data_IF_439863349239
#
_entry.id   IF_439863349239
#
_cell.length_a   1.000
_cell.length_b   1.000
_cell.length_c   1.000
_cell.angle_alpha   90.00
_cell.angle_beta   90.00
_cell.angle_gamma   90.00
#
_symmetry.space_group_name_H-M   'P 1'
#
loop_
_entity.id
_entity.type
_entity.pdbx_description
1 polymer ?
#
# COMPACT_ATOMS: atom_id res chain seq x y z
N UNK A 1 37.45 -42.12 26.75
CA UNK A 1 38.13 -41.57 26.08
C UNK A 1 36.93 -41.28 25.04
N UNK A 2 36.40 -39.50 25.33
CA UNK A 2 35.50 -38.78 24.56
C UNK A 2 35.92 -37.72 24.65
N UNK A 3 36.71 -36.85 23.34
CA UNK A 3 36.73 -35.72 23.23
C UNK A 3 36.14 -34.91 22.75
N UNK A 4 35.31 -34.01 24.06
CA UNK A 4 34.44 -32.70 23.22
C UNK A 4 35.00 -31.42 23.03
N UNK A 5 35.72 -31.35 22.04
CA UNK A 5 36.27 -29.70 21.56
C UNK A 5 35.99 -29.85 19.59
N UNK A 6 34.80 -29.37 19.78
CA UNK A 6 34.35 -28.88 18.30
C UNK A 6 33.57 -27.62 18.73
N UNK A 7 33.71 -26.83 18.57
CA UNK A 7 32.98 -25.54 18.10
C UNK A 7 33.46 -24.28 18.98
N UNK A 8 34.71 -23.93 19.40
CA UNK A 8 34.33 -22.82 19.78
C UNK A 8 35.68 -22.09 18.93
N UNK A 9 34.86 -21.23 17.94
CA UNK A 9 35.93 -20.71 17.19
C UNK A 9 35.65 -19.54 17.40
N UNK A 10 37.08 -18.88 18.22
CA UNK A 10 37.77 -18.12 18.79
C UNK A 10 37.26 -16.22 18.09
N UNK A 11 35.86 -15.99 18.65
CA UNK A 11 35.31 -14.59 18.38
C UNK A 11 36.88 -13.33 18.49
N UNK A 12 37.37 -13.77 18.69
CA UNK A 12 38.73 -12.65 19.05
C UNK A 12 39.14 -13.04 17.60
N UNK A 13 39.40 -13.80 16.85
CA UNK A 13 40.01 -13.89 15.07
C UNK A 13 39.18 -12.95 14.48
N UNK A 14 37.88 -13.39 14.49
CA UNK A 14 36.86 -12.34 13.38
C UNK A 14 37.05 -10.37 14.41
N UNK A 15 37.21 -10.59 15.45
CA UNK A 15 37.25 -9.15 15.98
C UNK A 15 38.70 -8.60 15.85
N UNK A 16 40.06 -9.06 15.73
CA UNK A 16 40.61 -8.47 15.76
C UNK A 16 40.93 -8.26 13.59
N UNK A 17 40.48 -9.14 12.85
CA UNK A 17 40.08 -8.85 11.38
C UNK A 17 39.06 -7.51 10.76
N UNK A 18 38.14 -7.33 11.83
CA UNK A 18 37.42 -6.23 11.65
C UNK A 18 37.56 -5.02 12.12
N UNK A 19 38.93 -5.04 13.39
CA UNK A 19 39.15 -4.17 14.22
C UNK A 19 40.28 -3.64 12.83
N UNK A 20 40.66 -4.72 11.99
CA UNK A 20 42.16 -4.58 11.41
C UNK A 20 41.53 -3.96 10.14
N UNK A 21 40.47 -4.43 9.16
CA UNK A 21 39.78 -3.92 8.06
C UNK A 21 39.10 -2.90 8.38
N UNK A 22 38.79 -2.20 9.83
CA UNK A 22 38.04 -0.95 10.43
C UNK A 22 39.13 0.08 10.20
N UNK A 23 40.25 -0.51 11.00
CA UNK A 23 41.64 0.77 10.66
C UNK A 23 42.42 1.05 9.34
N UNK A 24 42.22 0.19 8.95
CA UNK A 24 42.43 0.18 7.41
C UNK A 24 41.82 1.14 6.74
N UNK A 25 40.31 0.70 6.65
CA UNK A 25 39.65 1.75 5.74
C UNK A 25 39.53 3.04 6.57
N UNK A 26 39.71 3.15 7.47
CA UNK A 26 40.05 5.01 8.39
C UNK A 26 41.13 5.47 7.74
N UNK A 27 42.46 4.68 7.95
CA UNK A 27 43.61 4.78 6.88
C UNK A 27 43.68 5.39 5.47
N UNK A 28 42.86 4.88 5.09
CA UNK A 28 42.62 4.97 3.28
C UNK A 28 42.58 5.88 3.05
N UNK A 29 42.92 7.19 2.19
CA UNK A 29 43.03 8.08 1.24
C UNK A 29 41.71 7.71 0.04
N UNK A 30 41.65 6.47 0.09
CA UNK A 30 40.50 6.39 -1.02
C UNK A 30 39.25 6.88 -1.09
N UNK A 31 39.61 8.26 -1.85
CA UNK A 31 37.93 9.05 -1.80
C UNK A 31 36.81 7.88 -2.45
N UNK A 32 36.05 7.12 -1.54
CA UNK A 32 34.70 6.36 -1.69
C UNK A 32 34.14 7.68 -2.69
N UNK A 33 33.46 7.90 -3.69
CA UNK A 33 32.75 8.57 -4.85
C UNK A 33 32.06 8.92 -3.71
N UNK A 34 31.09 10.02 -3.36
CA UNK A 34 30.11 10.75 -2.79
C UNK A 34 29.10 9.90 -3.72
N UNK A 35 27.93 9.49 -2.62
CA UNK A 35 27.33 9.58 -3.56
C UNK A 35 26.14 10.97 -4.34
N UNK A 36 25.69 10.94 -5.07
CA UNK A 36 25.77 12.08 -6.17
C UNK A 36 24.11 12.97 -5.26
N UNK A 37 23.79 12.31 -4.56
CA UNK A 37 22.77 12.92 -3.45
C UNK A 37 23.45 13.84 -2.34
N UNK A 38 24.48 13.16 -1.81
CA UNK A 38 24.92 13.83 -0.76
C UNK A 38 25.70 15.08 -1.34
N UNK A 39 26.32 14.83 -3.03
CA UNK A 39 26.92 16.48 -3.25
C UNK A 39 26.01 17.21 -3.75
N UNK A 40 25.08 16.83 -4.15
CA UNK A 40 23.95 17.94 -4.35
C UNK A 40 23.59 18.95 -3.58
N UNK A 41 23.47 18.05 -1.91
CA UNK A 41 22.82 18.76 -0.84
C UNK A 41 24.31 20.01 -0.28
N UNK A 42 25.11 19.22 -0.33
CA UNK A 42 26.53 20.02 0.36
C UNK A 42 26.78 21.16 -0.58
N UNK A 43 26.75 21.05 -2.09
CA UNK A 43 26.79 21.93 -2.33
C UNK A 43 25.53 23.12 -2.39
N UNK A 44 24.09 22.42 -2.82
CA UNK A 44 23.21 23.38 -2.07
C UNK A 44 23.69 24.38 -1.36
N UNK A 45 23.85 23.95 -0.37
CA UNK A 45 24.25 24.77 1.13
C UNK A 45 25.16 25.65 0.60
N UNK A 46 26.67 24.88 0.31
CA UNK A 46 27.20 26.54 -0.14
C UNK A 46 26.78 27.28 -1.03
N UNK A 47 25.93 27.24 -1.83
CA UNK A 47 25.65 28.27 -2.58
C UNK A 47 24.38 28.86 -1.65
N UNK A 48 24.08 28.27 -1.02
CA UNK A 48 22.87 29.25 0.17
C UNK A 48 23.69 29.81 0.94
N UNK A 49 25.06 29.73 1.24
CA UNK A 49 26.32 30.43 2.13
C UNK A 49 26.67 31.29 1.59
N UNK A 50 26.66 30.95 0.14
CA UNK A 50 27.85 32.14 -0.54
C UNK A 50 26.50 33.38 -0.90
N UNK A 51 25.03 33.02 -0.65
CA UNK A 51 23.97 34.36 -1.19
C UNK A 51 23.80 35.12 -0.36
N UNK A 52 24.21 34.34 1.57
CA UNK A 52 23.81 34.70 2.47
C UNK A 52 25.13 35.84 2.97
N UNK A 53 26.39 35.50 2.22
CA UNK A 53 27.34 36.50 2.85
C UNK A 53 27.52 37.65 1.79
N UNK A 54 26.12 38.11 1.14
CA UNK A 54 26.24 39.03 0.05
C UNK A 54 25.50 40.00 0.40
N UNK A 55 24.70 40.56 1.81
CA UNK A 55 24.32 41.48 2.45
C UNK A 55 24.73 41.97 4.08
N UNK A 56 25.47 42.62 3.77
CA UNK A 56 25.81 43.18 5.19
C UNK A 56 25.40 44.61 5.08
N UNK A 57 24.61 45.16 6.58
CA UNK A 57 24.71 46.16 7.17
C UNK A 57 24.18 45.83 8.32
N UNK A 58 25.33 46.06 9.33
CA UNK A 58 25.62 46.69 10.65
C UNK A 58 24.58 46.84 11.43
N UNK A 59 24.60 46.32 12.86
CA UNK A 59 24.45 47.24 13.97
C UNK A 59 24.93 46.25 15.24
N UNK A 60 26.06 46.80 15.67
CA UNK A 60 27.17 46.13 16.61
C UNK A 60 26.33 46.28 18.26
N UNK A 61 27.26 46.08 19.33
CA UNK A 61 26.80 45.74 20.67
C UNK A 61 26.51 44.12 21.52
N UNK A 62 27.87 43.33 21.49
CA UNK A 62 28.63 43.53 23.07
C UNK A 62 27.54 42.43 23.92
N UNK A 63 28.05 41.60 24.62
CA UNK A 63 29.04 41.29 25.36
C UNK A 63 29.01 40.30 26.16
N UNK A 64 29.10 38.61 26.63
CA UNK A 64 29.58 38.57 27.65
C UNK A 64 30.22 37.15 27.18
N UNK A 65 31.53 36.62 28.04
CA UNK A 65 32.21 35.39 27.89
C UNK A 65 31.83 34.82 28.91
N UNK A 66 31.82 33.34 29.13
CA UNK A 66 32.02 32.39 30.36
C UNK A 66 32.63 31.41 29.82
N UNK A 67 34.09 30.85 29.85
CA UNK A 67 35.04 29.95 29.81
C UNK A 67 34.87 28.53 30.31
N UNK A 68 34.54 27.92 29.87
CA UNK A 68 34.65 26.55 30.75
C UNK A 68 34.98 25.51 29.79
N UNK A 69 36.56 25.04 29.73
CA UNK A 69 37.62 24.42 29.43
C UNK A 69 37.28 22.84 30.16
N UNK A 70 36.37 21.72 29.28
CA UNK A 70 36.23 20.65 29.91
C UNK A 70 36.35 19.59 28.34
N UNK A 71 37.35 19.15 28.07
CA UNK A 71 37.72 17.80 27.17
C UNK A 71 37.03 16.54 28.67
N UNK A 72 35.98 15.72 28.41
CA UNK A 72 35.88 14.49 28.59
C UNK A 72 35.36 13.67 28.05
N UNK A 73 36.07 12.98 27.18
CA UNK A 73 35.74 11.92 26.86
C UNK A 73 34.61 11.10 26.98
N UNK A 74 33.24 10.88 27.00
CA UNK A 74 32.07 10.02 27.31
C UNK A 74 31.79 8.98 25.82
N UNK A 75 32.54 8.12 25.62
CA UNK A 75 32.14 6.78 24.73
C UNK A 75 31.01 6.60 25.65
N UNK A 76 29.73 6.73 25.47
CA UNK A 76 28.17 6.56 25.96
C UNK A 76 27.91 5.41 24.63
N UNK A 77 28.26 3.95 24.74
CA UNK A 77 27.37 3.50 23.98
C UNK A 77 26.35 3.52 24.52
N UNK A 78 25.56 3.78 23.05
CA UNK A 78 24.33 4.10 23.44
C UNK A 78 23.32 2.72 22.54
N UNK A 79 22.32 2.10 23.54
CA UNK A 79 21.86 1.02 23.58
C UNK A 79 21.26 0.90 21.83
N UNK A 80 20.80 0.21 21.08
CA UNK A 80 20.06 0.15 19.73
C UNK A 80 18.67 1.14 20.13
N UNK A 81 18.39 2.58 19.52
CA UNK A 81 17.43 2.94 19.57
C UNK A 81 15.99 1.90 19.96
N UNK A 82 15.42 1.62 20.48
CA UNK A 82 14.42 0.73 21.22
C UNK A 82 13.14 1.69 19.88
N UNK A 83 12.49 1.48 19.22
CA UNK A 83 11.34 2.41 18.88
C UNK A 83 10.59 2.45 20.09
N UNK A 84 10.58 2.99 20.46
CA UNK A 84 9.36 3.22 21.67
C UNK A 84 8.53 4.31 21.16
N UNK A 85 7.45 3.23 20.74
CA UNK A 85 5.97 4.40 20.31
C UNK A 85 6.07 5.02 21.37
N UNK A 86 5.77 6.63 20.82
CA UNK A 86 4.87 7.21 22.25
C UNK A 86 3.92 7.05 22.49
N UNK A 87 3.05 6.69 23.23
CA UNK A 87 1.58 6.45 23.79
C UNK A 87 1.09 7.25 22.60
N UNK A 88 -0.02 6.97 22.46
CA UNK A 88 -1.12 7.84 21.29
C UNK A 88 -1.44 9.31 22.15
N UNK A 89 -1.98 10.50 21.28
CA UNK A 89 -2.21 11.37 22.66
C UNK A 89 -3.29 11.17 22.88
N UNK A 90 -3.76 11.70 23.95
CA UNK A 90 -5.07 11.90 24.70
C UNK A 90 -6.46 11.80 24.30
N UNK A 91 -7.05 11.11 23.59
CA UNK A 91 -8.45 11.44 23.18
C UNK A 91 -8.46 10.66 21.71
N UNK A 92 -7.49 10.03 21.59
CA UNK A 92 -7.52 9.29 19.66
C UNK A 92 -8.15 8.10 20.50
N UNK A 93 -8.79 7.62 19.04
CA UNK A 93 -9.47 6.53 19.03
C UNK A 93 -8.54 5.35 18.77
N UNK A 94 -8.27 4.13 19.67
CA UNK A 94 -7.43 2.98 19.12
C UNK A 94 -8.17 1.59 18.62
N UNK A 95 -9.10 2.11 18.71
CA UNK A 95 -10.02 0.69 18.35
C UNK A 95 -10.25 0.35 16.78
N UNK A 96 -9.78 -1.31 17.14
CA UNK A 96 -9.68 -1.71 15.79
C UNK A 96 -11.12 -1.16 14.85
N UNK A 97 -10.93 -1.06 13.33
CA UNK A 97 -11.69 -1.28 12.45
C UNK A 97 -12.21 0.61 12.57
N UNK A 98 -11.86 1.55 13.44
CA UNK A 98 -11.71 2.76 13.89
C UNK A 98 -10.93 3.59 13.29
N UNK A 99 -11.17 5.04 12.94
CA UNK A 99 -10.11 5.91 12.57
C UNK A 99 -9.79 6.26 13.69
N UNK A 100 -8.36 7.43 14.01
CA UNK A 100 -8.25 8.10 15.08
C UNK A 100 -9.30 9.16 15.77
N UNK A 101 -10.32 9.15 15.16
CA UNK A 101 -11.60 10.20 15.30
C UNK A 101 -12.98 9.39 15.62
N UNK A 102 -12.24 8.14 16.05
CA UNK A 102 -13.65 7.22 16.15
C UNK A 102 -14.72 7.12 15.36
N UNK A 103 -14.14 7.42 14.20
CA UNK A 103 -15.71 6.94 13.28
C UNK A 103 -15.23 5.81 12.65
N UNK A 104 -16.32 4.70 12.40
CA UNK A 104 -16.14 3.13 11.97
C UNK A 104 -16.10 3.50 10.52
N UNK A 105 -15.15 2.13 10.22
CA UNK A 105 -14.87 2.54 8.96
C UNK A 105 -15.01 1.09 8.12
N UNK A 106 -15.56 0.23 8.92
CA UNK A 106 -16.09 -1.21 8.72
C UNK A 106 -17.01 -1.08 7.29
N UNK A 107 -17.07 -1.42 6.37
CA UNK A 107 -17.86 -1.67 5.44
C UNK A 107 -19.48 -1.68 5.19
N UNK A 108 -19.84 -2.58 6.67
CA UNK A 108 -20.80 -2.81 7.03
C UNK A 108 -21.27 -1.82 8.01
N UNK A 109 -20.68 -0.40 8.23
CA UNK A 109 -21.02 0.46 8.62
C UNK A 109 -21.07 1.61 7.98
N UNK A 110 -20.60 1.58 6.57
CA UNK A 110 -20.68 2.85 5.52
C UNK A 110 -21.33 2.58 4.44
N UNK A 111 -22.02 1.30 4.32
CA UNK A 111 -22.57 0.58 2.93
C UNK A 111 -23.35 1.65 2.80
N UNK A 112 -24.23 2.58 3.38
CA UNK A 112 -25.35 2.87 2.57
C UNK A 112 -24.99 5.07 2.61
N UNK A 113 -24.01 5.14 3.50
CA UNK A 113 -23.58 6.50 3.40
C UNK A 113 -22.94 7.34 2.37
N UNK A 114 -23.08 8.60 2.38
CA UNK A 114 -22.91 9.18 1.07
C UNK A 114 -21.33 9.46 1.24
N UNK A 115 -20.38 8.87 0.54
CA UNK A 115 -18.96 9.46 0.74
C UNK A 115 -18.74 9.96 -0.69
N UNK A 116 -17.95 11.22 -0.15
CA UNK A 116 -17.63 11.86 -1.53
C UNK A 116 -16.05 11.52 -1.61
N UNK A 117 -15.64 11.11 -3.06
CA UNK A 117 -14.56 10.31 -3.62
C UNK A 117 -14.21 11.75 -4.19
N UNK A 118 -12.86 12.40 -4.50
CA UNK A 118 -12.28 12.66 -4.76
C UNK A 118 -11.87 12.46 -6.43
N UNK A 119 -11.81 13.47 -7.20
CA UNK A 119 -11.20 12.78 -9.01
C UNK A 119 -10.12 11.76 -8.75
N UNK A 120 -9.89 10.80 -9.64
CA UNK A 120 -8.80 10.03 -9.72
C UNK A 120 -9.10 9.34 -7.74
N UNK A 121 -9.38 9.21 -6.99
CA UNK A 121 -9.50 7.99 -6.28
C UNK A 121 -10.74 6.86 -6.49
N UNK A 122 -10.04 5.81 -5.87
CA UNK A 122 -11.03 5.04 -5.61
C UNK A 122 -11.30 4.34 -4.66
N UNK A 123 -12.62 3.69 -3.84
CA UNK A 123 -12.80 3.09 -2.79
C UNK A 123 -12.35 1.93 -2.53
N UNK A 124 -11.78 1.30 -1.60
CA UNK A 124 -10.91 0.20 -1.88
C UNK A 124 -10.86 -0.21 -0.47
N UNK A 125 -10.83 -1.82 -0.16
CA UNK A 125 -11.28 -2.45 0.86
C UNK A 125 -10.00 -2.72 1.64
N UNK A 126 -9.74 -2.55 2.88
CA UNK A 126 -8.50 -2.93 3.39
C UNK A 126 -8.97 -4.32 4.28
N UNK A 127 -7.93 -5.33 4.87
CA UNK A 127 -7.92 -6.54 5.48
C UNK A 127 -7.02 -6.24 6.59
N UNK A 128 -7.63 -6.58 7.94
CA UNK A 128 -6.72 -6.80 8.98
C UNK A 128 -6.91 -8.02 9.27
N UNK A 129 -6.30 -8.35 9.76
CA UNK A 129 -5.37 -9.61 10.28
C UNK A 129 -6.54 -9.95 12.24
N UNK A 130 -6.99 -9.18 12.78
CA UNK A 130 -7.75 -8.92 13.69
C UNK A 130 -9.22 -8.86 13.31
N UNK A 131 -9.55 -8.42 12.67
CA UNK A 131 -10.86 -8.40 12.09
C UNK A 131 -10.72 -9.47 10.77
N UNK A 132 -10.89 -10.44 10.59
CA UNK A 132 -11.25 -11.45 9.04
C UNK A 132 -12.22 -10.97 8.44
N UNK A 133 -13.57 -10.62 9.54
CA UNK A 133 -14.73 -11.05 8.63
C UNK A 133 -14.88 -9.45 8.62
N UNK A 134 -14.34 -8.81 8.53
CA UNK A 134 -14.54 -6.95 8.32
C UNK A 134 -13.82 -6.55 7.20
N UNK A 135 -14.14 -5.70 6.15
CA UNK A 135 -13.48 -4.91 5.51
C UNK A 135 -13.41 -3.58 5.91
N UNK A 136 -12.42 -2.95 5.93
CA UNK A 136 -12.44 -0.90 6.13
C UNK A 136 -11.97 -0.05 5.09
N UNK A 137 -12.68 0.73 5.03
CA UNK A 137 -13.37 1.22 3.90
C UNK A 137 -11.86 2.67 3.57
N UNK A 138 -11.28 2.64 2.51
CA UNK A 138 -10.49 3.36 1.95
C UNK A 138 -10.72 4.26 1.15
N UNK A 139 -10.38 5.36 0.62
CA UNK A 139 -10.40 6.12 -0.95
C UNK A 139 -8.55 6.60 -1.00
N UNK A 140 -8.07 5.29 -2.13
CA UNK A 140 -6.69 5.76 -2.71
C UNK A 140 -6.96 6.10 -3.99
N UNK A 141 -5.53 7.13 -4.11
CA UNK A 141 -5.73 7.78 -5.50
C UNK A 141 -5.35 6.02 -6.65
N UNK A 142 -6.13 6.34 -7.63
CA UNK A 142 -5.85 5.16 -8.63
C UNK A 142 -4.57 4.77 -8.88
N UNK A 143 -3.59 5.54 -9.40
CA UNK A 143 -1.66 6.36 -9.61
C UNK A 143 -1.37 4.40 -8.87
N UNK A 144 -2.01 4.32 -7.90
CA UNK A 144 -1.03 3.52 -6.71
C UNK A 144 -1.64 2.01 -6.53
N UNK A 145 -2.40 1.79 -7.39
CA UNK A 145 -3.34 1.27 -7.29
C UNK A 145 -3.15 0.13 -8.93
N UNK A 146 -2.94 -1.27 -9.41
CA UNK A 146 -2.80 -2.15 -9.96
C UNK A 146 -3.63 -1.99 -10.83
N UNK A 147 -3.41 -1.45 -12.25
CA UNK A 147 -4.60 -1.44 -13.66
C UNK A 147 -4.65 -3.18 -13.36
N UNK A 148 -6.36 -3.50 -14.21
CA UNK A 148 -7.03 -4.58 -14.50
C UNK A 148 -5.77 -5.98 -14.38
N UNK A 149 -4.46 -5.49 -15.22
CA UNK A 149 -3.53 -6.40 -15.50
C UNK A 149 -2.37 -6.57 -14.61
N UNK A 150 -2.71 -6.14 -13.44
CA UNK A 150 -1.87 -5.71 -11.95
C UNK A 150 -0.57 -5.19 -12.45
N UNK A 151 -0.85 -4.07 -13.27
CA UNK A 151 0.60 -3.02 -13.57
C UNK A 151 0.59 -1.73 -13.57
N UNK A 152 1.40 -0.94 -13.77
CA UNK A 152 0.82 0.46 -13.52
C UNK A 152 0.83 1.51 -12.12
N UNK A 153 1.08 0.39 -11.04
CA UNK A 153 0.76 0.58 -9.59
C UNK A 153 1.94 1.63 -9.55
N UNK A 154 2.38 2.70 -8.53
CA UNK A 154 3.29 3.77 -8.44
C UNK A 154 3.80 3.31 -6.78
N UNK A 155 4.82 3.52 -6.67
CA UNK A 155 5.66 3.21 -5.68
C UNK A 155 5.36 4.47 -4.32
N UNK A 156 4.80 3.82 -3.00
CA UNK A 156 4.45 4.47 -2.42
C UNK A 156 2.93 5.07 -2.16
N UNK A 157 2.27 5.73 -1.89
CA UNK A 157 1.22 5.43 -0.82
C UNK A 157 0.40 6.67 -1.35
N UNK A 158 -1.15 7.15 -2.04
CA UNK A 158 -1.78 8.46 -1.19
C UNK A 158 -3.43 7.88 -1.45
N UNK A 159 -3.80 7.94 -0.08
CA UNK A 159 -5.15 7.42 0.77
C UNK A 159 -5.34 8.93 1.61
N UNK A 160 -7.08 8.79 1.51
CA UNK A 160 -7.79 9.82 2.32
C UNK A 160 -9.15 8.40 3.02
N UNK A 161 -8.55 9.29 4.30
CA UNK A 161 -9.81 8.29 5.57
C UNK A 161 -11.23 8.85 5.20
N UNK A 162 -12.24 7.93 4.51
CA UNK A 162 -13.50 7.65 4.39
C UNK A 162 -14.41 8.09 5.64
N UNK A 163 -13.73 7.85 6.89
CA UNK A 163 -14.32 7.96 7.98
C UNK A 163 -14.25 9.99 8.67
N UNK A 164 -13.14 10.33 8.69
CA UNK A 164 -13.15 12.03 9.20
C UNK A 164 -12.73 12.57 8.35
N UNK A 165 -12.58 12.08 6.78
CA UNK A 165 -12.15 12.89 5.72
C UNK A 165 -10.75 14.05 5.75
N UNK A 166 -9.66 12.78 6.15
CA UNK A 166 -8.55 13.14 6.87
C UNK A 166 -7.44 12.76 5.60
N UNK A 167 -7.20 13.80 4.43
CA UNK A 167 -6.08 13.96 3.37
C UNK A 167 -5.09 13.59 3.52
N UNK A 168 -4.20 13.05 2.28
CA UNK A 168 -2.85 13.42 1.74
C UNK A 168 -2.02 12.56 2.64
N UNK A 169 -2.19 10.95 2.85
CA UNK A 169 -1.41 10.31 3.67
C UNK A 169 -0.62 9.64 2.44
N UNK A 170 0.64 9.90 2.24
CA UNK A 170 1.80 9.90 1.35
C UNK A 170 2.31 8.33 1.62
N UNK A 171 2.39 7.52 2.54
CA UNK A 171 3.03 6.65 3.38
C UNK A 171 1.38 5.49 4.04
N UNK A 172 1.79 4.38 3.95
CA UNK A 172 0.75 3.32 4.23
C UNK A 172 1.43 2.97 5.51
N UNK A 173 2.57 3.39 6.36
CA UNK A 173 2.22 3.03 7.46
C UNK A 173 1.02 4.40 8.15
N UNK A 174 1.67 5.80 7.53
CA UNK A 174 1.26 6.40 8.67
C UNK A 174 -0.44 6.39 8.27
N UNK A 175 -0.90 5.83 7.35
CA UNK A 175 -2.19 5.82 7.03
C UNK A 175 -2.79 4.58 8.15
N UNK A 176 -2.19 3.32 8.00
CA UNK A 176 -2.63 2.07 8.52
C UNK A 176 -2.95 2.41 10.36
N UNK A 177 -1.78 2.98 10.80
CA UNK A 177 -2.07 3.89 12.48
C UNK A 177 -2.84 4.62 12.45
N UNK A 178 -3.09 5.76 11.38
CA UNK A 178 -4.32 6.49 11.32
C UNK A 178 -6.53 5.58 11.63
N UNK A 179 -5.94 4.82 10.77
CA UNK A 179 -7.31 3.64 10.73
C UNK A 179 -7.58 2.52 11.69
N UNK A 180 -6.40 2.44 12.43
CA UNK A 180 -6.08 1.96 13.68
C UNK A 180 -5.91 0.79 13.07
N UNK A 181 -5.63 0.08 11.48
CA UNK A 181 -5.41 -1.33 11.15
C UNK A 181 -4.40 -2.15 12.01
N UNK A 182 -4.80 -2.60 13.20
CA UNK A 182 -3.74 -3.08 13.47
C UNK A 182 -2.74 -4.52 12.31
N UNK A 183 -1.85 -4.68 12.77
CA UNK A 183 -0.87 -5.67 12.08
C UNK A 183 0.11 -6.50 12.97
N UNK A 184 0.37 -7.36 12.30
CA UNK A 184 1.23 -8.49 12.61
C UNK A 184 3.00 -8.04 12.09
N UNK A 185 2.87 -7.99 10.90
CA UNK A 185 3.92 -7.51 10.25
C UNK A 185 4.29 -6.05 9.96
N UNK A 186 4.66 -5.81 9.12
CA UNK A 186 5.27 -4.51 8.24
C UNK A 186 3.94 -3.68 7.86
N UNK A 187 3.83 -2.39 7.49
CA UNK A 187 2.69 -2.25 7.44
C UNK A 187 3.10 -2.16 5.40
N UNK A 188 2.58 -2.95 4.52
CA UNK A 188 2.37 -3.22 2.82
C UNK A 188 1.11 -3.01 2.74
N UNK A 189 0.74 -1.82 1.71
CA UNK A 189 -0.17 -2.16 1.06
C UNK A 189 -0.82 -3.07 0.08
N UNK A 190 0.12 -3.57 -0.33
CA UNK A 190 -0.16 -4.69 -1.33
C UNK A 190 -0.51 -6.37 -0.56
N UNK A 191 -0.21 -6.17 1.00
CA UNK A 191 -0.70 -7.01 2.16
C UNK A 191 -1.89 -7.12 2.50
N UNK A 192 -2.65 -5.50 2.28
CA UNK A 192 -3.66 -4.89 3.46
C UNK A 192 -4.70 -5.06 2.19
N UNK A 193 -4.40 -4.37 1.46
CA UNK A 193 -5.90 -3.64 0.06
C UNK A 193 -5.71 -4.88 -0.69
N UNK A 194 -6.96 -5.48 -0.09
CA UNK A 194 -7.17 -6.31 -1.17
C UNK A 194 -8.84 -6.63 -2.14
N UNK A 195 -9.50 -5.56 -1.91
CA UNK A 195 -10.72 -5.22 -2.97
C UNK A 195 -10.97 -3.77 -3.44
N UNK A 196 -10.94 -3.71 -4.72
CA UNK A 196 -12.07 -2.65 -4.79
C UNK A 196 -13.59 -2.73 -4.12
N UNK A 197 -14.25 -1.20 -4.10
CA UNK A 197 -15.70 -1.22 -3.68
C UNK A 197 -16.10 -0.32 -4.33
N UNK A 198 -17.11 -0.77 -4.76
CA UNK A 198 -18.41 -0.24 -5.89
C UNK A 198 -19.97 0.20 -5.39
N UNK A 199 -20.02 0.89 -5.85
CA UNK A 199 -21.93 1.02 -5.45
C UNK A 199 -22.74 0.30 -6.47
N UNK A 200 -23.69 -0.77 -5.90
CA UNK A 200 -24.54 -1.13 -6.81
C UNK A 200 -25.56 -0.51 -7.72
N UNK A 201 -26.60 -1.15 -7.99
CA UNK A 201 -27.55 -0.15 -8.60
C UNK A 201 -28.82 0.70 -7.72
N UNK A 202 -28.64 0.20 -6.36
CA UNK A 202 -29.01 0.79 -5.28
C UNK A 202 -28.33 1.86 -4.47
N UNK A 203 -27.43 1.89 -5.01
CA UNK A 203 -26.11 3.27 -4.36
C UNK A 203 -25.58 2.49 -3.27
N UNK A 204 -25.66 0.98 -2.62
CA UNK A 204 -25.30 0.58 -1.75
C UNK A 204 -23.95 0.07 -1.79
N UNK A 205 -22.39 0.30 -1.08
CA UNK A 205 -21.58 0.59 -1.55
C UNK A 205 -21.20 -1.35 -1.29
N UNK A 206 -20.82 -1.90 -1.91
CA UNK A 206 -20.14 -3.38 -1.98
C UNK A 206 -18.70 -3.90 -2.23
N UNK A 207 -18.47 -5.26 -1.93
CA UNK A 207 -17.42 -5.73 -2.29
C UNK A 207 -17.27 -5.91 -3.96
N UNK A 208 -16.13 -5.69 -4.24
CA UNK A 208 -16.17 -5.59 -5.89
C UNK A 208 -14.86 -6.71 -6.23
N UNK A 209 -14.31 -6.62 -7.23
CA UNK A 209 -13.22 -7.53 -7.98
C UNK A 209 -12.07 -7.35 -6.66
N UNK A 210 -11.32 -8.35 -6.73
CA UNK A 210 -9.73 -8.06 -6.41
C UNK A 210 -8.73 -7.78 -6.86
N UNK A 211 -7.82 -7.00 -5.98
CA UNK A 211 -6.36 -6.30 -6.26
C UNK A 211 -5.76 -7.02 -6.91
N UNK A 212 -5.25 -7.05 -8.11
CA UNK A 212 -4.31 -7.75 -8.45
C UNK A 212 -2.82 -7.36 -8.66
N UNK A 213 -2.38 -7.32 -7.41
CA UNK A 213 -0.89 -7.21 -6.88
C UNK A 213 -0.02 -8.13 -7.58
N UNK A 214 0.51 -7.42 -8.80
CA UNK A 214 1.60 -9.00 -9.49
C UNK A 214 2.97 -9.44 -8.16
N UNK A 215 3.11 -10.62 -8.53
CA UNK A 215 4.39 -10.77 -7.21
C UNK A 215 3.83 -11.32 -6.05
N UNK A 216 2.27 -10.91 -5.47
CA UNK A 216 1.80 -11.25 -4.43
C UNK A 216 1.63 -12.70 -4.55
N UNK A 217 2.27 -13.64 -4.83
CA UNK A 217 2.55 -15.21 -5.11
C UNK A 217 2.70 -15.59 -3.53
N UNK A 218 1.79 -14.80 -2.21
CA UNK A 218 1.63 -15.36 -0.93
C UNK A 218 1.31 -17.29 -0.88
N UNK A 219 2.72 -18.07 -1.16
CA UNK A 219 2.68 -19.50 -0.72
C UNK A 219 1.51 -19.62 0.13
N UNK A 220 0.37 -19.38 -0.01
CA UNK A 220 -0.75 -19.91 0.76
C UNK A 220 -1.32 -20.99 -0.12
N UNK A 221 -0.82 -22.44 0.01
CA UNK A 221 -1.43 -24.20 -0.35
C UNK A 221 -2.49 -24.05 0.78
N UNK A 222 -3.59 -23.72 0.24
CA UNK A 222 -4.80 -24.83 0.68
C UNK A 222 -5.84 -24.19 -0.05
N UNK A 223 -7.13 -24.85 -0.64
CA UNK A 223 -7.90 -25.10 -0.85
C UNK A 223 -9.10 -23.93 -1.19
N UNK A 224 -9.50 -24.19 -2.39
CA UNK A 224 -10.44 -23.72 -3.10
C UNK A 224 -10.23 -24.91 -4.46
N UNK A 225 -11.16 -26.53 -4.40
CA UNK A 225 -12.08 -26.25 -5.00
C UNK A 225 -12.93 -25.63 -5.85
N UNK A 226 -12.55 -25.30 -6.82
CA UNK A 226 -13.24 -24.25 -7.78
C UNK A 226 -13.90 -25.80 -8.46
N UNK A 227 -15.45 -25.89 -8.55
CA UNK A 227 -16.49 -26.40 -9.26
C UNK A 227 -17.29 -25.81 -10.18
N UNK A 228 -16.92 -25.82 -11.58
CA UNK A 228 -18.16 -25.76 -12.22
C UNK A 228 -18.08 -23.98 -12.96
N UNK A 229 -18.06 -24.08 -14.30
CA UNK A 229 -17.76 -24.56 -15.71
C UNK A 229 -17.97 -23.74 -16.69
N UNK A 230 -16.73 -23.08 -17.09
CA UNK A 230 -17.05 -22.90 -18.28
C UNK A 230 -17.83 -23.62 -20.08
N UNK A 231 -18.77 -23.18 -19.75
CA UNK A 231 -19.44 -23.88 -20.80
C UNK A 231 -18.80 -22.92 -22.37
N UNK A 232 -17.96 -23.68 -22.73
CA UNK A 232 -17.57 -23.00 -24.40
C UNK A 232 -18.23 -23.56 -25.22
N UNK A 233 -19.45 -22.56 -25.15
CA UNK A 233 -19.96 -22.72 -26.75
C UNK A 233 -19.16 -22.14 -27.62
N UNK A 234 -19.02 -23.50 -28.81
CA UNK A 234 -18.46 -23.55 -29.95
C UNK A 234 -19.37 -23.59 -30.58
N UNK A 235 -19.46 -22.59 -31.85
CA UNK A 235 -20.08 -22.48 -32.87
C UNK A 235 -19.72 -23.50 -33.76
N UNK A 236 -21.12 -24.74 -33.78
CA UNK A 236 -20.00 -25.60 -34.94
C UNK A 236 -20.72 -24.82 -36.51
N UNK A 237 -20.00 -24.75 -37.30
CA UNK A 237 -20.02 -24.63 -38.91
C UNK A 237 -19.38 -25.27 -39.84
N UNK A 238 -20.07 -26.61 -39.74
CA UNK A 238 -19.50 -27.18 -41.30
C UNK A 238 -21.28 -27.63 -41.38
N UNK A 239 -21.86 -27.03 -42.13
CA UNK A 239 -21.53 -27.59 -44.02
C UNK A 239 -22.13 -26.87 -45.11
N UNK A 240 -21.53 -26.80 -46.16
CA UNK A 240 -22.32 -26.44 -47.48
C UNK A 240 -22.38 -27.50 -48.47
N UNK A 241 -23.53 -27.71 -48.92
CA UNK A 241 -23.61 -27.77 -50.81
C UNK A 241 -23.53 -29.48 -50.60
N UNK A 242 -24.44 -29.92 -50.49
CA UNK A 242 -25.03 -31.14 -52.14
C UNK A 242 -26.50 -31.04 -51.75
N UNK A 243 -27.19 -30.81 -53.22
CA UNK A 243 -29.04 -31.10 -53.68
C UNK A 243 -29.47 -32.04 -52.76
N UNK A 244 -30.94 -32.19 -52.71
CA UNK A 244 -31.62 -33.01 -54.34
C UNK A 244 -33.23 -32.70 -53.12
N UNK A 245 -33.98 -32.04 -53.67
CA UNK A 245 -35.48 -32.21 -54.29
C UNK A 245 -36.52 -32.60 -52.78
N UNK A 246 -37.00 -31.25 -52.59
CA UNK A 246 -38.87 -31.35 -52.64
C UNK A 246 -39.87 -32.67 -51.91
N UNK A 247 -40.47 -31.90 -50.75
CA UNK A 247 -41.66 -32.10 -50.77
C UNK A 247 -42.63 -31.16 -49.77
N UNK A 248 -43.77 -30.54 -50.71
CA UNK A 248 -44.36 -29.54 -49.27
C UNK A 248 -45.77 -30.07 -48.44
N UNK A 249 -46.44 -29.41 -47.96
CA UNK A 249 -46.83 -29.65 -46.58
C UNK A 249 -48.52 -30.32 -46.58
N UNK A 250 -48.92 -30.59 -45.30
CA UNK A 250 -50.41 -30.61 -45.61
C UNK A 250 -50.77 -30.71 -44.27
N UNK A 251 -51.65 -29.62 -43.41
CA UNK A 251 -53.03 -29.44 -43.33
C UNK A 251 -52.86 -29.93 -41.37
N UNK A 252 -53.27 -29.17 -40.53
CA UNK A 252 -54.38 -28.27 -40.95
C UNK A 252 -54.78 -27.35 -39.69
N UNK A 253 -55.65 -26.49 -39.44
CA UNK A 253 -56.95 -26.08 -38.78
C UNK A 253 -56.93 -25.80 -36.78
N UNK A 254 -56.80 -24.74 -36.60
CA UNK A 254 -57.49 -23.42 -36.46
C UNK A 254 -58.18 -23.38 -34.78
N UNK A 255 -59.05 -22.69 -34.50
CA UNK A 255 -59.34 -21.17 -34.58
C UNK A 255 -58.86 -19.88 -33.65
N UNK A 256 -59.43 -19.04 -34.26
CA UNK A 256 -59.91 -17.89 -32.88
C UNK A 256 -58.88 -16.69 -32.41
N UNK A 257 -59.71 -15.27 -32.93
CA UNK A 257 -58.99 -14.15 -32.60
C UNK A 257 -59.52 -13.05 -33.06
N UNK A 258 -60.50 -12.30 -32.98
CA UNK A 258 -61.14 -11.28 -33.31
C UNK A 258 -60.08 -9.87 -33.01
N UNK A 259 -60.49 -8.90 -33.64
CA UNK A 259 -60.82 -7.46 -33.77
C UNK A 259 -59.89 -6.88 -35.20
N UNK A 260 -60.65 -6.11 -35.74
CA UNK A 260 -61.45 -5.15 -35.83
C UNK A 260 -60.82 -3.54 -35.88
N UNK A 261 -60.88 -3.56 -37.69
CA UNK A 261 -60.59 -1.77 -37.51
C UNK A 261 -61.54 -1.81 -39.13
N UNK A 262 -62.03 -0.53 -39.00
CA UNK A 262 -62.51 0.31 -40.03
C UNK A 262 -61.64 0.36 -41.44
N UNK A 263 -62.63 0.87 -42.73
CA UNK A 263 -62.40 2.30 -43.59
C UNK A 263 -63.72 1.39 -44.61
N UNK A 264 -64.61 2.71 -44.72
CA UNK A 264 -65.37 3.37 -45.93
C UNK A 264 -65.92 2.31 -46.45
#
# INVERSE_FOLDING_TARGET
>A
MGNSYAGQLNSTRFEEVLHNSIEASLRSSNLVPRPIFSQLYLEAERQLSSLEAGNRVDNEEEEEEEDDDGDEGSETSSPPVTYQMKPPPEGCCTTDGFCQTGKDLRLASILNEPIEVPAGFLLVGAKSPTLPEHLLVCAVDKRFLPDDNGHNALLGFSGNCVGCGKKGFCYFTEFSNHINLKLTSQPKKQKHLKYYLVRNAQGTLTKGSAICWKGAEFRNRHSSSNTSSHTLLQPAENTGSSATVTNEPFLAAHPVGQAGIHQT
#
